data_IF_008873022766
#
_entry.id   IF_008873022766
#
_cell.length_a   1.000
_cell.length_b   1.000
_cell.length_c   1.000
_cell.angle_alpha   90.00
_cell.angle_beta   90.00
_cell.angle_gamma   90.00
#
_symmetry.space_group_name_H-M   'P 1'
#
loop_
_entity.id
_entity.type
_entity.pdbx_description
1 polymer ?
#
# COMPACT_ATOMS: atom_id res chain seq x y z
N UNK A 1 22.98 7.23 -31.28
CA UNK A 1 22.65 8.06 -30.47
C UNK A 1 21.15 7.95 -30.19
N UNK A 2 20.41 7.83 -30.87
CA UNK A 2 18.99 7.70 -29.47
C UNK A 2 18.74 6.82 -28.26
N UNK A 3 19.64 5.62 -28.42
CA UNK A 3 19.55 4.65 -27.56
C UNK A 3 19.95 5.32 -26.75
N UNK A 4 21.05 6.15 -26.63
CA UNK A 4 21.33 6.63 -24.97
C UNK A 4 20.73 7.69 -24.55
N UNK A 5 19.43 8.56 -25.30
CA UNK A 5 19.02 8.85 -24.56
C UNK A 5 17.30 8.36 -24.53
N UNK A 6 16.86 7.00 -24.90
CA UNK A 6 16.19 6.45 -24.61
C UNK A 6 16.85 5.52 -23.36
N UNK A 7 17.77 5.15 -23.01
CA UNK A 7 18.55 4.72 -21.36
C UNK A 7 18.08 5.55 -20.31
N UNK A 8 19.15 6.78 -20.47
CA UNK A 8 18.43 7.73 -19.57
C UNK A 8 17.02 8.19 -19.44
N UNK A 9 16.30 8.25 -20.20
CA UNK A 9 14.50 8.26 -20.16
C UNK A 9 14.30 7.08 -19.19
N UNK A 10 14.57 5.80 -19.52
CA UNK A 10 14.26 5.12 -18.69
C UNK A 10 14.84 4.81 -16.90
N UNK A 11 16.08 5.24 -16.62
CA UNK A 11 16.54 5.21 -15.82
C UNK A 11 16.11 6.60 -14.76
N UNK A 12 15.55 7.60 -15.52
CA UNK A 12 14.94 8.59 -14.83
C UNK A 12 13.46 8.26 -14.49
N UNK A 13 12.98 7.62 -15.20
CA UNK A 13 11.04 7.12 -15.15
C UNK A 13 11.25 6.44 -13.98
N UNK A 14 12.35 5.18 -13.81
CA UNK A 14 13.00 4.71 -13.12
C UNK A 14 12.57 5.15 -11.56
N UNK A 15 13.51 6.14 -11.11
CA UNK A 15 13.64 6.56 -10.45
C UNK A 15 13.13 7.65 -9.73
N UNK A 16 12.07 8.26 -10.07
CA UNK A 16 11.13 8.93 -10.10
C UNK A 16 9.64 8.38 -9.99
N UNK A 17 9.84 6.86 -10.04
CA UNK A 17 9.05 5.60 -9.81
C UNK A 17 9.21 5.20 -8.71
N UNK A 18 10.61 4.80 -8.05
CA UNK A 18 11.30 4.76 -6.89
C UNK A 18 10.89 6.01 -5.51
N UNK A 19 10.87 7.12 -6.17
CA UNK A 19 11.21 8.27 -5.10
C UNK A 19 9.03 8.48 -4.79
N UNK A 20 8.60 7.94 -6.34
CA UNK A 20 6.84 8.48 -5.50
C UNK A 20 6.61 6.65 -4.57
N UNK A 21 6.92 5.82 -4.98
CA UNK A 21 6.62 4.98 -3.67
C UNK A 21 7.35 5.19 -2.63
N UNK A 22 8.41 5.38 -2.23
CA UNK A 22 8.40 5.85 -1.07
C UNK A 22 7.98 6.83 -0.14
N UNK A 23 7.45 7.94 -1.09
CA UNK A 23 6.52 9.13 -0.55
C UNK A 23 5.31 8.23 -0.32
N UNK A 24 4.62 7.41 -1.13
CA UNK A 24 3.96 7.31 -0.96
C UNK A 24 3.55 6.06 0.63
N UNK A 25 4.90 5.09 0.74
CA UNK A 25 5.16 4.30 1.91
C UNK A 25 5.43 5.38 3.06
N UNK A 26 5.77 6.20 2.96
CA UNK A 26 5.98 6.93 4.11
C UNK A 26 4.52 7.56 4.71
N UNK A 27 4.11 7.99 3.78
CA UNK A 27 3.17 8.65 4.46
C UNK A 27 1.60 7.72 4.93
N UNK A 28 1.66 6.86 4.27
CA UNK A 28 0.99 5.62 4.42
C UNK A 28 1.60 4.83 5.97
N UNK A 29 2.95 5.01 6.01
CA UNK A 29 3.42 4.62 7.61
C UNK A 29 2.81 5.35 8.65
N UNK A 30 2.88 6.73 8.23
CA UNK A 30 2.53 7.53 9.33
C UNK A 30 1.29 7.74 9.64
N UNK A 31 0.06 7.70 8.79
CA UNK A 31 -1.41 7.64 8.82
C UNK A 31 -1.92 6.52 9.25
N UNK A 32 -1.55 4.99 8.91
CA UNK A 32 -1.87 3.93 9.37
C UNK A 32 -1.58 3.72 10.59
N UNK A 33 -2.44 2.63 11.48
CA UNK A 33 -2.07 2.47 12.91
C UNK A 33 -1.34 1.15 12.87
N UNK A 34 -0.59 1.21 13.78
CA UNK A 34 0.53 -0.02 14.20
C UNK A 34 0.61 -1.46 13.92
N UNK A 35 -0.65 -1.85 13.76
CA UNK A 35 -1.39 -3.22 13.74
C UNK A 35 -1.36 -3.72 11.94
N UNK A 36 -1.52 -2.48 11.04
CA UNK A 36 -1.25 -2.86 9.67
C UNK A 36 0.23 -2.50 9.12
N UNK A 37 0.37 -3.11 8.31
CA UNK A 37 1.54 -3.05 7.64
C UNK A 37 1.89 -2.70 6.06
N UNK A 38 2.92 -1.99 5.63
CA UNK A 38 2.48 -1.70 3.99
C UNK A 38 3.92 -2.24 3.50
N UNK A 39 4.00 -3.06 3.12
CA UNK A 39 5.07 -3.59 1.72
C UNK A 39 4.81 -3.71 0.70
N UNK A 40 5.97 -3.07 0.18
CA UNK A 40 6.16 -2.91 -1.04
C UNK A 40 6.51 -4.09 -1.78
N UNK A 41 6.18 -4.41 -2.96
CA UNK A 41 6.12 -5.31 -4.06
C UNK A 41 6.61 -5.13 -6.01
N UNK A 42 6.67 -6.16 -6.60
CA UNK A 42 6.97 -5.87 -7.92
C UNK A 42 5.50 -4.95 -8.31
N UNK A 43 4.63 -5.23 -8.27
CA UNK A 43 3.76 -4.50 -8.76
C UNK A 43 3.21 -3.05 -8.09
N UNK A 44 4.23 -3.00 -6.80
CA UNK A 44 3.13 -1.83 -6.22
C UNK A 44 3.13 -1.82 -4.62
N UNK A 45 2.52 -0.87 -4.13
CA UNK A 45 2.45 -0.85 -2.37
C UNK A 45 0.97 -1.78 -1.87
N UNK A 46 1.62 -2.89 -1.52
CA UNK A 46 0.16 -3.87 -0.79
C UNK A 46 0.11 -3.05 0.93
N UNK A 47 -1.25 -3.03 1.40
CA UNK A 47 -1.38 -2.48 2.33
C UNK A 47 -2.05 -3.88 3.34
N UNK A 48 -1.66 -4.53 3.92
CA UNK A 48 -1.53 -5.60 5.28
C UNK A 48 -2.11 -5.36 6.43
N UNK A 49 -3.45 -6.21 7.33
CA UNK A 49 -4.10 -5.77 8.35
C UNK A 49 -4.16 -6.49 8.82
N UNK A 50 -2.78 -7.50 9.38
CA UNK A 50 -3.44 -8.90 9.94
C UNK A 50 -3.99 -9.10 11.00
N UNK A 51 -4.27 -7.99 12.15
CA UNK A 51 -5.07 -8.00 13.16
C UNK A 51 -6.98 -7.08 13.36
N UNK A 52 -6.65 -6.80 11.67
CA UNK A 52 -8.14 -6.17 11.63
C UNK A 52 -9.19 -6.87 11.55
N UNK A 53 -8.77 -8.05 11.63
CA UNK A 53 -10.38 -9.08 11.80
C UNK A 53 -10.42 -8.86 13.74
N UNK A 54 -9.02 -9.07 14.68
CA UNK A 54 -9.40 -8.96 16.24
C UNK A 54 -9.81 -7.47 16.81
N UNK A 55 -9.68 -6.58 15.84
CA UNK A 55 -9.60 -5.12 15.90
C UNK A 55 -11.42 -4.81 15.68
N UNK A 56 -11.67 -5.13 15.07
CA UNK A 56 -13.15 -5.19 14.29
C UNK A 56 -14.06 -6.25 15.07
N UNK A 57 -13.69 -6.94 15.80
CA UNK A 57 -14.63 -7.84 17.13
C UNK A 57 -14.39 -6.67 18.30
N UNK A 58 -13.36 -6.21 18.42
CA UNK A 58 -13.04 -5.76 20.05
C UNK A 58 -13.65 -4.07 19.76
N UNK A 59 -14.12 -3.33 18.52
CA UNK A 59 -14.57 -2.00 18.46
C UNK A 59 -15.92 -2.33 17.49
N UNK A 60 -16.15 -3.25 17.09
CA UNK A 60 -17.82 -2.98 15.94
C UNK A 60 -18.51 -4.41 16.66
N UNK A 61 -19.83 -3.93 16.05
CA UNK A 61 -21.24 -4.88 16.41
C UNK A 61 -20.67 -5.83 15.17
N UNK A 62 -21.63 -6.62 15.91
CA UNK A 62 -21.43 -7.90 14.69
C UNK A 62 -22.06 -7.14 13.32
N UNK A 63 -22.97 -6.63 13.23
CA UNK A 63 -23.64 -6.01 12.17
C UNK A 63 -22.82 -5.11 11.25
N UNK A 64 -21.96 -4.74 11.99
CA UNK A 64 -21.03 -3.81 11.33
C UNK A 64 -20.04 -4.56 10.24
N UNK A 65 -19.42 -5.75 11.06
CA UNK A 65 -18.72 -6.79 10.57
C UNK A 65 -18.99 -7.68 9.80
N UNK A 66 -20.81 -7.53 9.59
CA UNK A 66 -21.19 -9.05 8.80
C UNK A 66 -21.17 -7.67 7.22
N UNK A 67 -21.28 -6.33 7.40
CA UNK A 67 -21.53 -5.62 6.34
C UNK A 67 -20.06 -5.78 5.37
N UNK A 68 -18.78 -5.45 6.21
CA UNK A 68 -17.61 -5.61 5.69
C UNK A 68 -17.38 -6.79 5.21
N UNK A 69 -17.54 -7.54 5.57
CA UNK A 69 -17.75 -9.36 5.14
C UNK A 69 -18.18 -9.14 3.77
N UNK A 70 -19.34 -8.57 3.40
CA UNK A 70 -19.74 -8.80 2.46
C UNK A 70 -19.21 -8.07 1.13
N UNK A 71 -18.62 -7.08 1.72
CA UNK A 71 -17.98 -6.10 0.42
C UNK A 71 -16.23 -7.10 -0.13
N UNK A 72 -16.31 -7.87 0.87
CA UNK A 72 -15.00 -8.54 0.62
C UNK A 72 -15.06 -9.89 -0.42
N UNK A 73 -16.07 -9.97 -1.53
CA UNK A 73 -16.24 -11.04 -1.81
C UNK A 73 -16.16 -11.23 -3.35
#
# INVERSE_FOLDING_TARGET
MMEKLQQRGEALAEQRLAEAKSEIKSVLVEELPDDVQVVETELGIQVQAPRLRARLIGNSSLRDIAFLMRAAR
#
